data_IF_956699076042
#
_entry.id   IF_956699076042
#
_cell.length_a   1.000
_cell.length_b   1.000
_cell.length_c   1.000
_cell.angle_alpha   90.00
_cell.angle_beta   90.00
_cell.angle_gamma   90.00
#
_symmetry.space_group_name_H-M   'P 1'
#
loop_
_entity.id
_entity.type
_entity.pdbx_description
1 polymer ?
#
# COMPACT_ATOMS: atom_id res chain seq x y z
N UNK A 1 -24.69 -2.89 -18.16
CA UNK A 1 -23.08 -1.94 -18.26
C UNK A 1 -23.12 -1.51 -17.04
N UNK A 2 -22.55 -1.79 -16.06
CA UNK A 2 -22.15 -0.96 -14.39
C UNK A 2 -22.41 0.43 -14.41
N UNK A 3 -23.05 1.17 -14.00
CA UNK A 3 -23.65 2.42 -13.58
C UNK A 3 -21.83 2.97 -13.61
N UNK A 4 -21.50 4.49 -14.34
CA UNK A 4 -20.47 4.92 -14.42
C UNK A 4 -19.86 5.74 -13.27
N UNK A 5 -20.82 5.81 -11.91
CA UNK A 5 -20.92 6.69 -10.67
C UNK A 5 -20.24 5.29 -10.48
N UNK A 6 -21.02 4.28 -9.69
CA UNK A 6 -20.38 2.91 -9.37
C UNK A 6 -18.94 2.67 -9.42
N UNK A 7 -18.82 2.37 -11.21
CA UNK A 7 -17.56 2.36 -11.76
C UNK A 7 -15.97 2.86 -10.56
N UNK A 8 -16.68 4.91 -11.09
CA UNK A 8 -15.64 5.46 -10.53
C UNK A 8 -15.67 5.41 -8.88
N UNK A 9 -16.25 5.20 -8.11
CA UNK A 9 -16.66 5.33 -6.60
C UNK A 9 -15.79 3.68 -6.40
N UNK A 10 -15.83 2.76 -7.25
CA UNK A 10 -15.10 1.44 -6.86
C UNK A 10 -13.62 2.35 -6.93
N UNK A 11 -12.81 2.32 -8.28
CA UNK A 11 -11.94 3.08 -8.70
C UNK A 11 -10.93 3.72 -7.50
N UNK A 12 -12.05 4.81 -6.83
CA UNK A 12 -11.39 5.32 -5.81
C UNK A 12 -11.02 4.64 -4.83
N UNK A 13 -12.47 3.92 -4.05
CA UNK A 13 -11.88 3.11 -2.95
C UNK A 13 -10.38 2.46 -3.62
N UNK A 14 -10.43 1.46 -4.47
CA UNK A 14 -9.27 0.75 -4.64
C UNK A 14 -7.86 1.77 -4.54
N UNK A 15 -7.91 2.83 -5.23
CA UNK A 15 -6.75 3.57 -4.90
C UNK A 15 -6.28 3.83 -3.37
N UNK A 16 -7.49 4.15 -3.02
CA UNK A 16 -7.36 4.50 -1.51
C UNK A 16 -6.60 3.06 -0.76
N UNK A 17 -7.26 1.93 -0.75
CA UNK A 17 -6.84 0.70 -0.60
C UNK A 17 -5.43 0.39 -0.84
N UNK A 18 -5.01 0.97 -1.85
CA UNK A 18 -3.74 1.07 -2.25
C UNK A 18 -2.84 1.55 -1.64
N UNK A 19 -3.08 2.94 -1.37
CA UNK A 19 -2.34 3.89 -0.68
C UNK A 19 -2.31 3.43 0.61
N UNK A 20 -3.31 2.93 1.13
CA UNK A 20 -2.65 2.78 2.90
C UNK A 20 -2.17 1.44 2.88
N UNK A 21 -2.41 0.06 1.77
CA UNK A 21 -1.43 -0.76 1.70
C UNK A 21 0.08 -0.05 0.95
N UNK A 22 0.56 0.53 0.96
CA UNK A 22 1.59 1.55 0.61
C UNK A 22 2.38 1.82 1.89
N UNK A 23 1.63 2.61 2.52
CA UNK A 23 2.09 3.07 3.98
C UNK A 23 2.26 1.98 5.03
N UNK A 24 1.35 0.98 4.93
CA UNK A 24 2.10 -0.13 5.49
C UNK A 24 3.18 -1.13 4.96
N UNK A 25 3.52 -0.79 3.89
CA UNK A 25 4.93 -1.86 3.27
C UNK A 25 5.64 -1.31 3.56
N UNK A 26 5.77 0.64 3.81
CA UNK A 26 7.21 1.20 4.17
C UNK A 26 7.15 0.54 5.61
N UNK A 27 6.18 1.42 6.93
CA UNK A 27 6.20 0.43 8.32
C UNK A 27 6.87 -1.00 7.99
N UNK A 28 6.08 -2.22 7.45
CA UNK A 28 6.74 -3.24 7.00
C UNK A 28 8.32 -3.52 7.24
N UNK A 29 8.55 -2.56 5.80
CA UNK A 29 9.95 -2.68 5.53
C UNK A 29 11.44 -2.30 7.15
N UNK A 30 10.57 -0.97 7.40
CA UNK A 30 11.52 -1.25 8.77
C UNK A 30 11.67 -1.39 9.69
N UNK A 31 10.25 -2.45 9.73
CA UNK A 31 9.90 -3.78 11.30
C UNK A 31 11.30 -4.71 10.53
N UNK A 32 11.40 -5.06 9.67
CA UNK A 32 11.93 -6.19 9.33
C UNK A 32 13.50 -5.63 9.53
N UNK A 33 14.29 -4.71 8.95
CA UNK A 33 15.14 -4.09 9.19
C UNK A 33 15.22 -3.75 10.53
N UNK A 34 14.21 -3.61 11.46
CA UNK A 34 15.19 -3.57 13.42
C UNK A 34 15.28 -4.98 14.06
N UNK A 35 14.25 -5.57 13.29
CA UNK A 35 14.34 -7.54 13.78
C UNK A 35 15.65 -7.78 13.34
N UNK A 36 16.58 -7.44 12.66
CA UNK A 36 17.41 -8.07 11.93
C UNK A 36 18.50 -7.51 12.68
N UNK A 37 18.18 -6.26 13.00
CA UNK A 37 19.71 -5.54 14.08
C UNK A 37 19.25 -6.24 15.23
N UNK A 38 18.41 -6.42 15.58
CA UNK A 38 18.11 -6.96 16.77
C UNK A 38 17.76 -5.56 17.82
N UNK A 39 17.32 -4.75 17.24
CA UNK A 39 17.49 -3.55 18.49
C UNK A 39 15.57 -3.18 18.51
N UNK A 40 15.70 -3.41 20.04
CA UNK A 40 14.39 -3.18 20.74
C UNK A 40 13.58 -2.45 20.13
N UNK A 41 11.76 -2.87 20.41
CA UNK A 41 10.77 -2.74 19.93
C UNK A 41 10.60 -1.06 19.58
N UNK A 42 9.92 -1.04 17.79
CA UNK A 42 9.34 0.33 17.59
C UNK A 42 8.37 0.37 18.61
N UNK A 43 8.08 -0.53 19.09
CA UNK A 43 6.54 -0.80 19.61
C UNK A 43 5.01 -1.00 18.56
N UNK A 44 4.03 -1.00 18.76
CA UNK A 44 2.86 -1.05 17.75
C UNK A 44 2.53 0.07 17.48
N UNK A 45 3.29 0.71 17.25
CA UNK A 45 2.59 2.75 16.77
C UNK A 45 3.70 2.69 16.12
N UNK A 46 3.17 3.65 14.83
CA UNK A 46 4.27 4.79 13.90
C UNK A 46 4.60 5.94 15.10
N UNK A 47 5.85 5.83 14.92
CA UNK A 47 6.91 6.70 15.36
C UNK A 47 8.04 7.27 14.89
N UNK A 48 8.00 8.98 14.39
CA UNK A 48 9.02 9.48 13.99
C UNK A 48 10.17 9.19 14.30
N UNK A 49 11.35 8.60 13.06
CA UNK A 49 12.64 8.12 13.04
C UNK A 49 13.62 8.97 14.56
N UNK A 50 13.45 10.58 13.94
CA UNK A 50 14.57 11.30 14.22
C UNK A 50 14.23 11.51 16.06
N UNK A 51 12.89 11.70 16.38
CA UNK A 51 12.34 12.55 17.36
C UNK A 51 11.78 11.39 18.27
N UNK A 52 11.16 10.06 18.20
CA UNK A 52 10.87 9.34 18.45
C UNK A 52 9.52 9.59 18.95
N UNK A 53 8.69 10.52 19.07
CA UNK A 53 7.62 10.97 19.23
C UNK A 53 6.92 10.09 17.94
N UNK A 54 5.35 9.90 18.91
CA UNK A 54 4.45 9.03 18.43
C UNK A 54 3.90 9.85 17.31
N UNK A 55 3.30 9.06 15.90
CA UNK A 55 2.70 9.98 15.17
C UNK A 55 1.22 10.06 15.44
N UNK A 56 0.55 10.90 15.32
CA UNK A 56 -0.94 10.92 15.40
C UNK A 56 -1.49 10.61 13.96
N UNK A 57 -3.23 10.14 14.25
CA UNK A 57 -3.27 9.18 13.43
C UNK A 57 -4.07 10.10 11.95
N UNK A 58 -4.17 11.03 12.06
CA UNK A 58 -4.42 12.04 11.55
C UNK A 58 -2.64 12.61 10.48
N UNK A 59 -1.45 12.50 10.81
CA UNK A 59 -0.49 12.59 10.51
C UNK A 59 -0.14 11.48 9.63
N UNK A 60 -0.64 10.31 9.86
CA UNK A 60 -0.88 8.96 8.72
C UNK A 60 -1.52 8.51 8.21
N UNK A 61 -2.30 9.53 7.43
CA UNK A 61 -3.12 9.30 6.51
C UNK A 61 -2.00 9.52 5.11
N UNK A 62 -2.21 8.35 4.36
CA UNK A 62 -1.43 8.10 3.26
C UNK A 62 -1.81 9.30 1.98
N UNK A 63 -0.73 9.61 1.75
CA UNK A 63 -0.33 10.77 0.64
C UNK A 63 -0.62 12.25 1.10
N UNK A 64 -1.84 12.30 1.61
CA UNK A 64 -2.04 13.79 2.17
C UNK A 64 -1.32 14.36 3.32
N UNK A 65 -1.08 13.39 4.11
CA UNK A 65 -0.58 14.08 5.40
C UNK A 65 0.99 14.01 5.12
N UNK A 66 1.79 13.41 4.04
CA UNK A 66 3.15 14.17 3.57
C UNK A 66 2.69 15.33 2.69
N UNK A 67 1.45 15.48 1.98
CA UNK A 67 1.59 16.80 1.07
C UNK A 67 1.21 18.13 2.16
N UNK A 68 0.53 17.73 3.15
CA UNK A 68 0.02 18.82 4.27
C UNK A 68 1.58 18.84 5.63
N UNK A 69 2.05 18.34 5.75
CA UNK A 69 3.06 18.37 6.68
C UNK A 69 4.52 18.71 5.45
N UNK A 70 4.30 18.82 4.10
CA UNK A 70 5.73 19.05 3.10
C UNK A 70 6.76 17.95 3.36
N UNK A 71 6.43 17.07 3.44
CA UNK A 71 7.53 15.66 4.04
C UNK A 71 8.32 16.21 5.05
N UNK A 72 7.51 16.93 6.28
CA UNK A 72 8.34 17.09 7.29
C UNK A 72 7.97 16.69 8.35
N UNK A 73 8.39 15.94 9.39
CA UNK A 73 7.89 15.87 10.85
C UNK A 73 7.11 16.62 12.01
N UNK A 74 5.69 16.63 11.79
CA UNK A 74 5.31 17.80 12.61
C UNK A 74 5.93 18.67 14.08
N UNK A 75 6.58 17.33 14.32
CA UNK A 75 7.10 18.05 16.14
C UNK A 75 8.90 18.25 15.79
N UNK A 76 9.72 17.80 14.79
CA UNK A 76 11.13 18.28 15.10
C UNK A 76 11.12 18.48 13.50
N UNK A 77 10.53 18.89 12.74
CA UNK A 77 10.35 19.47 11.30
C UNK A 77 11.40 18.37 10.54
N UNK A 78 12.13 17.45 10.96
CA UNK A 78 13.20 17.04 10.18
C UNK A 78 12.71 16.42 8.83
N UNK A 79 12.97 16.05 7.72
CA UNK A 79 12.53 15.18 6.43
C UNK A 79 11.71 13.76 6.66
N UNK A 80 10.86 13.75 6.03
CA UNK A 80 10.16 12.25 6.24
C UNK A 80 11.04 11.42 4.23
N UNK A 81 11.17 10.53 4.57
CA UNK A 81 11.34 10.46 3.00
C UNK A 81 10.56 10.18 2.40
N UNK A 82 10.85 10.42 0.61
CA UNK A 82 9.89 10.85 -0.21
C UNK A 82 9.96 9.31 -0.84
N UNK A 83 10.12 8.39 -0.02
CA UNK A 83 10.33 6.62 -0.31
C UNK A 83 8.65 6.55 0.26
N UNK A 84 8.40 6.88 1.39
CA UNK A 84 7.29 6.50 1.63
C UNK A 84 5.89 7.35 1.09
N UNK A 85 6.28 8.53 0.81
CA UNK A 85 4.91 9.14 -0.68
C UNK A 85 5.12 8.47 -1.71
N UNK A 86 6.15 8.11 -2.29
CA UNK A 86 6.67 6.83 -3.55
C UNK A 86 5.68 5.75 -3.18
N UNK A 87 5.54 4.76 -2.42
CA UNK A 87 4.93 3.60 -2.27
C UNK A 87 3.82 3.73 -2.02
N UNK A 88 2.98 4.74 -1.28
CA UNK A 88 1.75 5.14 -0.88
C UNK A 88 0.85 5.23 -2.41
N UNK A 89 1.77 6.72 -3.41
CA UNK A 89 1.09 6.51 -4.86
C UNK A 89 1.24 5.84 -5.74
N UNK A 90 2.24 4.63 -5.88
CA UNK A 90 2.85 3.57 -6.80
C UNK A 90 1.81 2.68 -6.55
N UNK A 91 1.24 2.22 -5.04
CA UNK A 91 1.03 1.12 -5.19
C UNK A 91 -0.74 1.63 -5.20
N UNK A 92 -1.22 3.04 -4.99
CA UNK A 92 -2.73 3.39 -5.11
C UNK A 92 -2.73 3.26 -6.70
N UNK A 93 -1.87 3.87 -7.06
CA UNK A 93 -2.40 3.92 -8.82
C UNK A 93 -2.49 2.28 -9.24
N UNK A 94 -1.50 1.35 -8.76
CA UNK A 94 -1.56 0.04 -9.65
C UNK A 94 -2.95 -1.02 -9.11
N UNK A 95 -3.47 -0.09 -7.92
CA UNK A 95 -4.40 -0.95 -7.52
C UNK A 95 -5.63 -0.03 -8.25
N UNK A 96 -5.48 0.79 -8.15
CA UNK A 96 -6.27 1.53 -9.38
C UNK A 96 -6.13 0.93 -10.79
N UNK A 97 -5.17 1.25 -11.60
CA UNK A 97 -5.03 -0.09 -12.73
C UNK A 97 -5.65 -1.27 -13.07
N UNK A 98 -4.88 -2.18 -11.95
CA UNK A 98 -5.88 -3.16 -12.21
C UNK A 98 -7.02 -3.68 -11.69
N UNK A 99 -7.95 -2.93 -10.67
CA UNK A 99 -8.97 -2.98 -10.72
C UNK A 99 -9.75 -2.68 -12.52
N UNK A 100 -9.53 -1.58 -12.86
CA UNK A 100 -10.07 -0.90 -14.20
C UNK A 100 -9.52 -2.26 -15.19
N UNK A 101 -8.71 -2.83 -15.24
CA UNK A 101 -8.55 -3.70 -16.17
C UNK A 101 -8.91 -5.46 -15.46
N UNK A 102 -9.03 -5.65 -14.53
CA UNK A 102 -9.89 -7.12 -14.30
C UNK A 102 -10.71 -6.91 -13.21
N UNK A 103 -11.26 -5.95 -12.44
CA UNK A 103 -12.38 -6.06 -11.76
C UNK A 103 -13.79 -5.29 -12.44
N UNK A 104 -12.94 -4.11 -13.21
CA UNK A 104 -14.49 -3.35 -14.52
C UNK A 104 -14.81 -4.24 -15.08
N UNK A 105 -14.38 -5.03 -16.20
CA UNK A 105 -14.48 -6.49 -17.18
C UNK A 105 -15.26 -7.05 -16.27
N UNK A 106 -15.40 -7.66 -15.02
CA UNK A 106 -16.12 -8.81 -14.14
C UNK A 106 -17.33 -7.95 -13.54
N UNK A 107 -17.78 -6.84 -13.57
CA UNK A 107 -18.55 -6.34 -13.03
C UNK A 107 -19.34 -5.88 -14.50
N UNK A 108 -18.90 -5.56 -15.72
CA UNK A 108 -19.85 -5.24 -16.72
C UNK A 108 -20.44 -6.68 -17.03
N UNK A 109 -19.73 -8.31 -17.14
CA UNK A 109 -20.33 -9.45 -17.25
C UNK A 109 -20.52 -10.38 -16.46
N UNK A 110 -21.07 -9.63 -15.39
CA UNK A 110 -21.98 -10.13 -13.82
C UNK A 110 -22.62 -11.16 -14.51
N UNK A 111 -23.37 -11.09 -15.23
CA UNK A 111 -24.87 -11.77 -15.44
C UNK A 111 -24.17 -13.25 -16.18
N UNK A 112 -23.43 -12.99 -17.20
CA UNK A 112 -23.03 -13.85 -17.78
C UNK A 112 -21.77 -15.07 -16.96
N UNK A 113 -21.02 -14.61 -16.37
CA UNK A 113 -19.98 -14.53 -15.46
C UNK A 113 -20.71 -15.54 -13.92
N UNK A 114 -22.29 -15.13 -13.66
CA UNK A 114 -23.04 -15.91 -12.59
C UNK A 114 -23.79 -17.31 -12.93
N UNK A 115 -23.36 -17.16 -14.39
CA UNK A 115 -24.00 -19.05 -14.97
C UNK A 115 -22.70 -20.04 -15.04
N UNK A 116 -21.16 -18.90 -14.83
CA UNK A 116 -20.33 -19.56 -14.62
C UNK A 116 -19.14 -19.56 -13.42
N UNK A 117 -19.80 -20.01 -12.11
CA UNK A 117 -19.57 -19.68 -11.08
C UNK A 117 -17.63 -20.02 -10.87
N UNK A 118 -17.55 -21.17 -11.35
CA UNK A 118 -15.70 -21.49 -11.46
C UNK A 118 -15.28 -20.61 -12.36
N UNK A 119 -15.15 -19.92 -13.33
CA UNK A 119 -14.57 -18.63 -13.89
C UNK A 119 -14.69 -17.43 -13.30
N UNK A 120 -15.87 -17.24 -12.38
CA UNK A 120 -16.05 -15.79 -11.66
C UNK A 120 -14.65 -16.34 -10.77
N UNK A 121 -14.72 -17.05 -9.66
CA UNK A 121 -13.96 -17.59 -8.27
C UNK A 121 -12.51 -17.33 -9.02
N UNK A 122 -12.40 -18.46 -10.09
CA UNK A 122 -10.61 -17.96 -10.51
C UNK A 122 -10.45 -16.85 -10.83
N UNK A 123 -11.17 -15.81 -12.01
CA UNK A 123 -10.94 -14.50 -12.14
C UNK A 123 -10.82 -13.61 -10.35
N UNK A 124 -11.66 -14.05 -10.11
CA UNK A 124 -11.46 -13.35 -8.70
C UNK A 124 -10.14 -13.75 -7.62
N UNK A 125 -10.19 -14.77 -7.57
CA UNK A 125 -8.55 -15.70 -7.10
C UNK A 125 -7.19 -14.75 -7.59
N UNK A 126 -7.46 -14.49 -8.82
CA UNK A 126 -6.24 -14.39 -10.13
C UNK A 126 -6.06 -12.69 -9.31
N UNK A 127 -7.11 -12.15 -9.69
CA UNK A 127 -7.26 -10.77 -9.12
C UNK A 127 -6.44 -10.34 -7.35
N UNK A 128 -7.20 -11.00 -6.45
CA UNK A 128 -7.01 -10.70 -5.44
C UNK A 128 -5.28 -11.34 -4.72
N UNK A 129 -4.90 -12.63 -5.67
CA UNK A 129 -3.50 -12.81 -5.85
C UNK A 129 -2.60 -11.62 -6.31
N UNK A 130 -2.92 -11.52 -7.51
CA UNK A 130 -2.23 -10.04 -7.98
C UNK A 130 -1.99 -9.05 -7.04
N UNK A 131 -2.56 -8.44 -6.18
CA UNK A 131 -2.65 -7.20 -5.40
C UNK A 131 -1.92 -7.67 -4.06
N UNK A 132 -1.54 -9.20 -3.47
CA UNK A 132 -1.31 -9.71 -2.77
C UNK A 132 0.46 -9.59 -3.00
N UNK A 133 0.34 -9.99 -4.32
CA UNK A 133 2.01 -10.39 -4.65
C UNK A 133 2.44 -8.54 -4.74
N UNK A 134 1.77 -7.69 -5.48
CA UNK A 134 1.88 -6.36 -5.57
C UNK A 134 2.51 -6.17 -4.04
N UNK A 135 1.72 -5.69 -2.94
CA UNK A 135 1.75 -5.48 -2.08
C UNK A 135 3.74 -6.15 -1.64
N UNK A 136 3.31 -7.39 -1.79
CA UNK A 136 4.87 -8.03 -1.05
C UNK A 136 5.45 -7.99 -1.95
N UNK A 137 5.92 -7.25 -3.25
CA UNK A 137 6.90 -6.71 -3.97
C UNK A 137 7.06 -5.39 -3.77
N UNK A 138 6.45 -4.91 -3.23
CA UNK A 138 6.31 -3.06 -3.00
C UNK A 138 7.57 -3.34 -1.40
N UNK A 139 7.07 -4.30 -0.53
CA UNK A 139 7.55 -4.21 0.73
C UNK A 139 9.46 -4.08 0.21
N UNK A 140 9.49 -5.51 -0.40
CA UNK A 140 10.62 -5.95 -1.13
C UNK A 140 11.64 -4.57 -1.60
N UNK A 141 10.87 -3.89 -2.56
CA UNK A 141 11.65 -3.06 -3.27
C UNK A 141 11.80 -1.50 -2.68
N UNK A 142 11.06 -1.66 -1.53
CA UNK A 142 11.07 -0.34 -0.66
C UNK A 142 12.14 -0.64 0.31
N UNK A 143 12.37 -1.87 0.92
CA UNK A 143 13.54 -2.55 1.58
C UNK A 143 15.13 -2.41 0.91
N UNK A 144 15.07 -2.30 -0.58
CA UNK A 144 15.87 -2.71 -1.45
C UNK A 144 16.47 -1.15 -1.45
N UNK A 145 15.53 0.00 -2.21
CA UNK A 145 15.89 1.25 -2.24
C UNK A 145 16.59 2.05 -1.17
N UNK A 146 16.07 1.42 0.36
CA UNK A 146 16.45 2.14 1.49
C UNK A 146 17.67 1.78 1.64
N UNK A 147 18.15 0.07 1.95
CA UNK A 147 19.28 -0.19 2.12
C UNK A 147 20.23 -0.91 1.54
N UNK A 148 19.93 -0.70 0.26
CA UNK A 148 20.22 -1.80 -0.77
C UNK A 148 20.97 -3.31 -0.50
N UNK A 149 20.28 -3.60 0.37
CA UNK A 149 20.30 -5.21 0.39
C UNK A 149 19.02 -6.09 0.59
N UNK A 150 18.81 -7.51 0.04
CA UNK A 150 17.45 -8.19 0.30
C UNK A 150 17.53 -8.71 1.59
N UNK A 151 16.10 -8.38 2.11
CA UNK A 151 16.06 -8.89 3.51
C UNK A 151 16.25 -10.16 3.89
N UNK A 152 17.24 -10.32 5.02
CA UNK A 152 18.09 -11.41 5.28
C UNK A 152 16.85 -12.43 6.41
N UNK A 153 16.01 -12.52 6.57
CA UNK A 153 14.74 -12.53 6.94
C UNK A 153 14.07 -13.88 6.18
N UNK A 154 14.26 -13.80 4.66
CA UNK A 154 13.55 -14.68 3.21
C UNK A 154 14.82 -15.57 3.12
N UNK A 155 15.61 -15.31 4.01
CA UNK A 155 17.13 -16.23 3.39
C UNK A 155 17.10 -17.52 5.21
#
# INVERSE_FOLDING_TARGET
>A
MVDTTITVFILVMMFILGAVFGSFACCQAWRWRYHALKKKDLGQWSVCLHCKKRIKWYDNIPIISWLVLRGKCRNCHKEIGIADFLSELSLGVAFLMLSWAYLVPILNNWSVLALHPEFLALRLAIFIVTLMLLVVLMVLAVYDAKWGELPTVLL
#
